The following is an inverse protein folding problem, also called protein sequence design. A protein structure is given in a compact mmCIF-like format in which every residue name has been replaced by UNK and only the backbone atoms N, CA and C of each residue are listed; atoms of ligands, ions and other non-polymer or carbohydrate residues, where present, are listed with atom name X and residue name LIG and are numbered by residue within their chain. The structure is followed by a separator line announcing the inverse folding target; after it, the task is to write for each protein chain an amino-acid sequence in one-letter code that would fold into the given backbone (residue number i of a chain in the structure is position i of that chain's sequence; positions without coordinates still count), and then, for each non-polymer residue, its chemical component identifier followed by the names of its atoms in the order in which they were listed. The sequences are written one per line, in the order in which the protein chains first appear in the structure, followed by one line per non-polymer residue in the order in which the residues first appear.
data_IF_006232366149
#
_entry.id   IF_006232366149
#
_cell.length_a   1.000
_cell.length_b   1.000
_cell.length_c   1.000
_cell.angle_alpha   90.00
_cell.angle_beta   90.00
_cell.angle_gamma   90.00
#
_symmetry.space_group_name_H-M   'P 1'
#
loop_
_entity.id
_entity.type
_entity.pdbx_description
1 polymer ?
#
# COMPACT_ATOMS: atom_id res chain seq x y z
N UNK A 1 2.78 -7.01 22.52
CA UNK A 1 3.34 -6.48 21.03
C UNK A 1 3.34 -7.46 19.74
N UNK A 2 3.61 -9.12 20.24
CA UNK A 2 3.97 -9.93 18.97
C UNK A 2 2.61 -10.49 18.11
N UNK A 3 1.32 -10.12 18.65
CA UNK A 3 0.21 -9.99 17.92
C UNK A 3 -0.27 -8.76 16.84
N UNK A 4 0.19 -7.73 17.11
CA UNK A 4 0.14 -6.31 16.54
C UNK A 4 1.08 -6.43 15.38
N UNK A 5 2.93 -7.27 15.52
CA UNK A 5 3.54 -7.74 14.57
C UNK A 5 2.84 -8.50 13.60
N UNK A 6 2.42 -9.60 14.11
CA UNK A 6 1.27 -10.61 13.14
C UNK A 6 0.99 -10.13 12.27
N UNK A 7 -0.12 -8.81 12.98
CA UNK A 7 -0.84 -8.14 11.70
C UNK A 7 -0.74 -6.82 11.11
N UNK A 8 0.60 -6.43 11.18
CA UNK A 8 1.10 -5.63 10.30
C UNK A 8 1.79 -6.66 9.08
N UNK A 9 2.30 -7.60 9.27
CA UNK A 9 2.79 -8.77 8.54
C UNK A 9 2.19 -9.09 7.69
N UNK A 10 0.72 -9.45 8.18
CA UNK A 10 -0.71 -10.19 7.37
C UNK A 10 -0.70 -8.77 6.38
N UNK A 11 -1.10 -7.54 6.88
CA UNK A 11 -1.49 -6.54 6.26
C UNK A 11 -0.74 -6.21 4.96
N UNK A 12 0.73 -6.39 4.81
CA UNK A 12 1.55 -5.70 4.15
C UNK A 12 1.81 -6.91 3.11
N UNK A 13 1.56 -8.30 3.37
CA UNK A 13 1.55 -9.58 2.34
C UNK A 13 0.08 -9.06 1.42
N UNK A 14 -1.07 -9.17 2.28
CA UNK A 14 -2.05 -8.43 1.34
C UNK A 14 -2.07 -7.33 0.46
N UNK A 15 -1.38 -6.39 1.13
CA UNK A 15 -1.23 -5.14 0.23
C UNK A 15 -0.56 -5.38 -0.88
N UNK A 16 0.55 -6.53 -0.91
CA UNK A 16 1.56 -6.76 -2.09
C UNK A 16 1.09 -7.63 -2.93
N UNK A 17 -0.07 -8.53 -2.60
CA UNK A 17 -0.86 -9.58 -3.11
C UNK A 17 -1.70 -8.49 -4.09
N UNK A 18 -2.44 -7.23 -3.17
CA UNK A 18 -3.55 -6.75 -3.77
C UNK A 18 -2.89 -5.83 -5.19
N UNK A 19 -1.39 -5.22 -4.97
CA UNK A 19 -0.55 -4.49 -6.02
C UNK A 19 -0.05 -5.17 -6.84
N UNK A 20 0.28 -6.72 -6.83
CA UNK A 20 0.65 -7.76 -7.87
C UNK A 20 -0.87 -8.16 -8.19
N UNK A 21 -2.00 -8.18 -8.31
CA UNK A 21 -3.26 -8.32 -8.76
C UNK A 21 -3.56 -7.12 -9.74
N UNK A 22 -3.60 -5.44 -8.79
CA UNK A 22 -4.01 -4.80 -10.01
C UNK A 22 -2.68 -4.50 -10.88
N UNK A 23 -1.49 -4.96 -11.33
CA UNK A 23 -0.63 -5.14 -12.36
C UNK A 23 -1.09 -6.16 -12.72
N UNK A 24 -1.69 -6.97 -12.98
CA UNK A 24 -1.99 -8.18 -13.56
C UNK A 24 -3.09 -8.45 -14.38
N UNK A 25 -4.53 -7.98 -13.90
CA UNK A 25 -5.81 -8.23 -13.83
C UNK A 25 -6.11 -6.91 -14.51
N UNK A 26 -6.97 -7.47 -16.24
CA UNK A 26 -7.11 -6.89 -17.40
C UNK A 26 -8.22 -6.26 -17.35
N UNK A 27 -9.09 -5.82 -16.26
CA UNK A 27 -9.94 -5.27 -15.89
C UNK A 27 -9.61 -3.60 -15.68
N UNK A 28 -8.62 -2.84 -16.30
CA UNK A 28 -8.69 -1.43 -16.43
C UNK A 28 -9.53 -0.85 -17.44
N UNK A 29 -9.96 -0.05 -17.89
CA UNK A 29 -10.82 0.70 -18.74
C UNK A 29 -10.10 0.43 -20.40
N UNK A 30 -8.80 0.01 -20.70
CA UNK A 30 -8.25 0.27 -21.73
C UNK A 30 -7.98 -1.77 -21.49
N UNK A 31 -8.44 -2.46 -20.71
CA UNK A 31 -8.05 -3.84 -20.19
C UNK A 31 -6.81 -4.06 -19.61
N UNK A 32 -5.73 -4.68 -20.25
CA UNK A 32 -4.77 -4.92 -19.56
C UNK A 32 -3.88 -3.78 -19.77
N UNK A 33 -2.97 -3.80 -18.38
CA UNK A 33 -2.15 -2.54 -18.46
C UNK A 33 -0.77 -2.54 -18.71
N UNK A 34 -0.21 -3.61 -19.14
CA UNK A 34 1.19 -3.77 -19.86
C UNK A 34 0.91 -4.24 -21.40
N UNK A 35 -0.31 -4.90 -21.82
CA UNK A 35 -0.26 -4.99 -23.16
C UNK A 35 -1.61 -3.89 -23.33
N UNK A 36 -2.82 -3.85 -23.84
CA UNK A 36 -3.12 -3.30 -24.73
C UNK A 36 -3.08 -1.52 -24.43
N UNK A 37 -3.07 -1.32 -23.27
CA UNK A 37 -2.94 0.02 -22.79
C UNK A 37 -1.57 0.77 -22.90
N UNK A 38 -0.83 -0.26 -23.49
CA UNK A 38 0.98 0.31 -23.47
C UNK A 38 0.84 0.51 -24.95
N UNK A 39 0.23 -0.68 -25.93
CA UNK A 39 0.87 -0.73 -27.12
C UNK A 39 -0.22 -0.09 -28.21
N UNK A 40 -1.81 0.01 -27.86
CA UNK A 40 -2.44 0.58 -28.50
C UNK A 40 -2.24 1.94 -28.23
N UNK A 41 -2.21 3.35 -29.51
CA UNK A 41 -2.08 4.53 -29.36
C UNK A 41 -3.15 5.02 -29.22
N UNK A 42 -3.20 4.63 -27.28
CA UNK A 42 -4.14 5.41 -26.43
C UNK A 42 -3.79 6.74 -26.27
N UNK A 43 -4.90 7.48 -26.72
CA UNK A 43 -4.43 9.46 -26.12
C UNK A 43 -4.01 9.50 -24.85
N UNK A 44 -4.35 8.17 -23.62
CA UNK A 44 -3.55 8.32 -22.10
C UNK A 44 -2.41 7.55 -22.19
N UNK A 45 -2.22 7.18 -23.20
CA UNK A 45 -0.82 6.04 -23.23
C UNK A 45 0.30 6.98 -22.35
N UNK A 46 0.87 7.89 -22.30
CA UNK A 46 2.40 8.33 -21.21
C UNK A 46 1.33 8.02 -19.37
N UNK A 47 0.03 8.52 -19.42
CA UNK A 47 -0.16 8.25 -18.10
C UNK A 47 -0.66 7.03 -17.62
N UNK A 48 -0.81 6.30 -18.38
CA UNK A 48 -0.95 4.95 -18.13
C UNK A 48 0.17 4.26 -17.81
N UNK A 49 1.62 4.44 -18.81
CA UNK A 49 2.75 4.22 -18.09
C UNK A 49 3.70 4.52 -16.89
N UNK A 50 3.00 6.34 -16.44
CA UNK A 50 3.11 6.62 -15.49
C UNK A 50 2.52 5.72 -14.00
N UNK A 51 1.07 5.82 -14.31
CA UNK A 51 0.42 5.07 -12.98
C UNK A 51 1.19 3.74 -12.87
N UNK A 52 1.29 2.47 -14.13
CA UNK A 52 2.07 1.33 -14.18
C UNK A 52 3.70 1.68 -13.61
N UNK A 53 4.43 2.57 -13.36
CA UNK A 53 6.10 2.77 -13.50
C UNK A 53 5.52 2.93 -11.78
N UNK A 54 5.14 3.89 -11.77
CA UNK A 54 4.56 4.17 -9.91
C UNK A 54 3.83 3.29 -8.69
N UNK A 55 3.06 1.75 -9.59
CA UNK A 55 2.62 1.15 -9.00
C UNK A 55 3.88 0.18 -8.92
N UNK A 56 4.28 -0.42 -9.87
CA UNK A 56 5.77 -0.98 -9.71
C UNK A 56 7.00 -0.71 -9.19
N UNK A 57 6.91 0.67 -8.52
CA UNK A 57 7.58 1.32 -7.88
C UNK A 57 7.39 1.41 -6.20
N UNK A 58 6.38 1.19 -6.06
CA UNK A 58 5.22 1.03 -4.97
C UNK A 58 5.62 -0.71 -4.19
N UNK A 59 6.12 -1.60 -5.41
CA UNK A 59 5.99 -2.51 -4.91
C UNK A 59 6.63 -3.25 -4.32
N UNK A 60 8.12 -2.24 -5.20
CA UNK A 60 9.80 -2.66 -5.17
C UNK A 60 10.35 -2.29 -3.70
N UNK A 61 9.68 -0.94 -3.06
CA UNK A 61 9.86 -0.11 -1.88
C UNK A 61 8.89 -0.79 -1.06
N UNK A 62 7.44 -1.72 -0.96
CA UNK A 62 6.60 -2.34 -0.24
C UNK A 62 7.46 -3.50 0.48
N UNK A 63 7.89 -4.16 -0.60
CA UNK A 63 8.16 -5.94 -0.41
C UNK A 63 9.32 -6.22 0.48
N UNK A 64 10.43 -5.19 0.51
CA UNK A 64 11.73 -5.13 1.72
C UNK A 64 10.58 -5.33 2.40
N UNK A 65 9.88 -4.00 3.11
CA UNK A 65 9.11 -4.08 4.61
C UNK A 65 8.44 -4.93 4.72
N UNK A 66 8.01 -5.80 4.25
CA UNK A 66 6.62 -7.19 4.33
C UNK A 66 8.05 -8.26 4.74
N UNK A 67 9.50 -8.40 3.94
CA UNK A 67 10.52 -9.46 4.28
C UNK A 67 11.19 -8.76 5.42
N UNK A 68 11.37 -7.64 5.79
CA UNK A 68 11.57 -7.03 7.26
C UNK A 68 10.66 -7.62 8.65
N UNK A 69 9.09 -7.07 8.17
CA UNK A 69 8.45 -7.47 9.40
C UNK A 69 8.02 -8.85 9.62
N UNK A 70 8.32 -9.92 8.52
CA UNK A 70 8.40 -11.11 8.41
C UNK A 70 9.48 -11.72 9.41
N UNK A 71 10.99 -11.37 8.93
CA UNK A 71 12.30 -11.28 10.03
C UNK A 71 12.33 -10.94 11.27
N UNK A 72 11.32 -9.74 11.54
CA UNK A 72 10.90 -9.45 12.81
C UNK A 72 10.07 -10.36 13.70
N UNK A 73 9.56 -11.29 12.91
CA UNK A 73 8.95 -12.36 13.85
C UNK A 73 9.40 -13.35 14.29
N UNK A 74 10.75 -13.52 13.34
CA UNK A 74 11.88 -15.29 13.98
C UNK A 74 12.91 -14.39 15.12
N UNK A 75 12.91 -12.79 14.57
CA UNK A 75 14.14 -12.47 15.07
C UNK A 75 13.76 -11.52 16.73
N UNK A 76 14.49 -11.69 18.01
CA UNK A 76 14.39 -10.91 18.91
C UNK A 76 14.80 -9.48 18.73
N UNK A 77 15.93 -9.62 18.15
CA UNK A 77 16.80 -7.94 18.09
C UNK A 77 17.17 -7.77 16.87
N UNK A 78 16.77 -6.65 16.08
CA UNK A 78 16.74 -6.24 15.29
C UNK A 78 17.74 -4.63 15.22
N UNK A 79 18.77 -3.98 13.88
CA UNK A 79 19.96 -3.55 14.12
C UNK A 79 18.92 -1.94 14.39
N UNK A 80 19.00 -0.77 15.00
CA UNK A 80 18.38 0.05 15.07
C UNK A 80 18.28 0.89 14.31
N UNK A 81 19.19 0.82 13.01
CA UNK A 81 19.15 1.12 11.57
C UNK A 81 17.57 0.84 10.63
N UNK A 82 17.66 -0.19 10.99
CA UNK A 82 16.17 -1.06 10.43
C UNK A 82 15.17 -0.33 10.58
N UNK A 83 15.17 -0.04 11.92
CA UNK A 83 13.91 0.48 12.00
C UNK A 83 13.34 1.89 11.11
N UNK A 84 14.45 3.15 10.99
CA UNK A 84 14.39 4.24 9.82
C UNK A 84 14.22 4.21 8.49
N UNK A 85 14.60 2.90 8.20
CA UNK A 85 15.08 2.32 6.57
C UNK A 85 13.88 1.83 6.29
N UNK A 86 12.98 0.86 7.33
CA UNK A 86 11.38 0.60 7.05
C UNK A 86 10.81 1.75 7.01
N UNK A 87 10.84 2.85 7.54
CA UNK A 87 9.59 3.71 7.93
C UNK A 87 10.20 4.40 6.19
N UNK A 88 11.14 4.90 5.69
CA UNK A 88 11.29 5.45 4.73
C UNK A 88 10.23 4.97 3.16
N UNK A 89 10.71 3.23 3.61
CA UNK A 89 10.15 2.62 2.12
C UNK A 89 8.81 2.54 2.72
N UNK A 90 8.09 2.37 3.45
CA UNK A 90 6.55 2.66 3.35
C UNK A 90 6.10 4.04 3.21
N UNK A 91 6.88 5.01 3.94
CA UNK A 91 5.93 6.24 3.09
C UNK A 91 6.45 6.55 1.79
N UNK A 92 7.20 6.26 1.26
CA UNK A 92 7.71 6.33 -0.34
C UNK A 92 6.93 5.66 -1.02
N UNK A 93 6.96 4.32 -0.87
CA UNK A 93 5.94 3.31 -1.14
C UNK A 93 4.47 3.69 -1.45
N UNK A 94 3.97 4.02 -0.53
CA UNK A 94 2.58 4.72 0.64
C UNK A 94 2.43 5.80 -0.55
N UNK A 95 3.22 7.10 -0.38
CA UNK A 95 2.85 7.82 -1.38
C UNK A 95 3.17 7.73 -3.07
N UNK A 96 3.92 6.75 -3.45
CA UNK A 96 4.06 6.29 -5.16
C UNK A 96 2.99 5.88 -5.66
N UNK A 97 2.00 4.73 -4.18
CA UNK A 97 0.80 3.93 -4.74
C UNK A 97 0.25 4.93 -4.47
N UNK A 98 -0.34 6.11 -3.36
CA UNK A 98 -1.19 7.34 -3.81
C UNK A 98 -0.82 7.78 -5.06
N UNK A 99 -0.15 8.15 -5.52
CA UNK A 99 0.19 9.28 -6.53
C UNK A 99 -0.54 8.04 -7.71
N UNK A 100 -0.39 7.11 -8.20
CA UNK A 100 -0.61 6.10 -8.85
C UNK A 100 -2.29 6.16 -9.02
N UNK A 101 -2.70 5.72 -8.08
CA UNK A 101 -4.39 6.19 -8.21
C UNK A 101 -5.06 6.79 -8.33
N UNK A 102 -4.35 8.07 -7.43
CA UNK A 102 -4.90 9.88 -8.09
C UNK A 102 -4.73 10.16 -9.68
N UNK A 103 -3.44 9.77 -9.86
CA UNK A 103 -3.23 10.30 -11.56
C UNK A 103 -4.08 9.24 -12.64
N UNK A 104 -4.16 8.00 -11.92
CA UNK A 104 -5.34 7.08 -12.92
C UNK A 104 -6.99 7.38 -12.88
N UNK A 105 -7.39 8.34 -11.46
CA UNK A 105 -8.45 8.82 -11.05
C UNK A 105 -8.92 9.98 -11.70
N UNK A 106 -8.19 10.80 -11.62
CA UNK A 106 -7.87 12.08 -12.27
C UNK A 106 -8.22 12.52 -13.60
N UNK A 107 -7.50 11.40 -14.68
CA UNK A 107 -7.03 12.00 -15.76
C UNK A 107 -8.69 11.14 -16.61
N UNK A 108 -8.24 9.66 -16.00
CA UNK A 108 -9.32 8.06 -16.84
C UNK A 108 -10.66 7.94 -16.47
N UNK A 109 -11.04 7.86 -15.02
CA UNK A 109 -12.32 7.11 -14.78
C UNK A 109 -13.20 8.15 -13.75
N UNK A 110 -12.53 9.51 -13.37
CA UNK A 110 -12.73 11.11 -13.01
C UNK A 110 -14.32 10.75 -12.16
N UNK A 111 -14.07 9.18 -11.57
CA UNK A 111 -15.11 9.09 -10.57
C UNK A 111 -15.13 8.95 -9.14
N UNK A 112 -14.43 10.56 -8.78
CA UNK A 112 -14.05 11.32 -7.41
C UNK A 112 -14.71 10.27 -6.27
N UNK A 113 -15.95 10.54 -6.34
CA UNK A 113 -17.02 9.77 -4.98
C UNK A 113 -16.51 8.70 -4.47
N UNK A 114 -16.24 7.69 -5.83
CA UNK A 114 -15.90 6.48 -5.52
C UNK A 114 -14.86 6.14 -5.05
N UNK A 115 -13.62 6.56 -5.10
CA UNK A 115 -12.59 6.83 -4.96
C UNK A 115 -12.57 7.77 -3.17
N UNK A 116 -13.14 8.36 -2.85
CA UNK A 116 -12.99 9.09 -1.99
C UNK A 116 -13.43 8.21 -1.02
N UNK A 117 -14.69 7.55 -0.64
CA UNK A 117 -15.05 6.40 -0.22
C UNK A 117 -14.08 5.24 0.16
N UNK A 118 -13.13 4.52 -0.74
CA UNK A 118 -12.64 3.98 -0.69
C UNK A 118 -11.28 4.56 0.09
N UNK A 119 -11.00 5.74 0.02
CA UNK A 119 -9.65 6.73 1.15
C UNK A 119 -10.27 6.85 2.41
N UNK A 120 -11.90 6.98 2.28
CA UNK A 120 -12.06 7.05 3.65
C UNK A 120 -12.22 5.53 4.77
N UNK A 121 -12.77 4.48 3.82
CA UNK A 121 -12.92 3.32 4.64
C UNK A 121 -11.23 2.89 4.65
N UNK A 122 -10.14 3.17 4.08
CA UNK A 122 -8.30 2.98 4.66
C UNK A 122 -8.15 3.34 6.00
N UNK A 123 -8.74 4.92 5.59
CA UNK A 123 -8.69 5.87 6.93
C UNK A 123 -9.01 4.92 8.13
N UNK A 124 -10.34 5.02 8.22
CA UNK A 124 -11.26 4.28 9.11
C UNK A 124 -10.29 3.01 9.56
N UNK A 125 -10.49 2.18 8.70
CA UNK A 125 -9.35 0.97 9.02
C UNK A 125 -8.35 0.98 9.78
N UNK A 126 -7.27 1.96 9.72
CA UNK A 126 -6.48 2.65 10.18
C UNK A 126 -6.20 3.18 11.79
N UNK A 127 -7.66 4.12 11.92
CA UNK A 127 -7.53 4.62 13.29
C UNK A 127 -8.45 3.43 13.95
N UNK A 128 -9.02 2.73 13.11
CA UNK A 128 -9.99 1.68 14.58
C UNK A 128 -8.82 0.51 14.63
N UNK A 129 -7.03 0.51 14.21
CA UNK A 129 -5.97 -0.19 14.63
C UNK A 129 -5.19 0.55 15.41
N UNK A 130 -5.53 1.98 15.11
CA UNK A 130 -4.61 2.63 16.58
C UNK A 130 -5.33 3.02 17.96
N UNK A 131 -6.68 2.94 18.15
CA UNK A 131 -7.78 2.87 18.96
C UNK A 131 -7.16 1.24 19.59
N UNK A 132 -7.77 0.33 18.83
CA UNK A 132 -7.42 -0.89 19.27
C UNK A 132 -5.98 -1.01 20.11
N UNK A 133 -4.62 -0.17 19.64
CA UNK A 133 -3.56 -0.08 20.05
C UNK A 133 -3.47 0.87 21.80
N UNK A 134 -4.25 1.70 21.78
CA UNK A 134 -3.86 3.10 22.87
C UNK A 134 -5.44 2.33 23.78
N UNK A 135 -6.13 2.00 23.31
CA UNK A 135 -6.92 1.27 24.46
C UNK A 135 -6.07 0.44 25.36
N UNK A 136 -4.85 -0.15 25.31
CA UNK A 136 -4.78 -0.67 26.03
C UNK A 136 -3.58 -0.34 26.69
N UNK A 137 -3.20 1.20 26.31
CA UNK A 137 -2.16 1.86 27.43
C UNK A 137 -2.87 2.84 28.50
N UNK A 138 -4.45 2.70 28.53
CA UNK A 138 -5.14 3.25 29.37
C UNK A 138 -6.13 2.54 30.52
N UNK A 139 -5.54 1.13 30.39
CA UNK A 139 -5.36 -0.14 31.67
C UNK A 139 -4.50 0.11 32.45
N UNK A 140 -4.24 1.31 33.45
CA UNK A 140 -3.41 0.72 34.59
C UNK A 140 -4.74 1.09 35.80
N UNK A 141 -4.31 0.16 36.84
CA UNK A 141 -5.41 0.16 37.49
C UNK A 141 -4.94 0.99 38.56
N UNK A 142 -5.47 2.30 38.71
CA UNK A 142 -5.55 2.85 40.34
C UNK A 142 -5.90 2.48 41.29
N UNK A 143 -4.92 1.62 42.16
CA UNK A 143 -5.04 0.45 43.11
C UNK A 143 -4.05 1.14 43.90
#
# INVERSE_FOLDING_TARGET
MVRVRKLSAALYALTCVCLILALVLPYWECGDLFGKCIHEDEPNRTTIIAVSSLLVISLAFLFPVFIIDTVRLCMKRLPNGTITIRFLFIYIGAFSALASVLTYTAIITKTWGYFLTILAAGIVFVVQKLAMISSRCISEPLA
#
